data_IF_890665837367
#
_entry.id   IF_890665837367
#
_cell.length_a   1.000
_cell.length_b   1.000
_cell.length_c   1.000
_cell.angle_alpha   90.00
_cell.angle_beta   90.00
_cell.angle_gamma   90.00
#
_symmetry.space_group_name_H-M   'P 1'
#
loop_
_entity.id
_entity.type
_entity.pdbx_description
1 polymer ?
#
# COMPACT_ATOMS: atom_id res chain seq x y z
N UNK A 1 -4.82 -18.80 2.70
CA UNK A 1 -5.15 -17.77 2.35
C UNK A 1 -6.20 -17.60 3.67
N UNK A 2 -6.60 -16.71 4.89
CA UNK A 2 -7.27 -16.65 5.50
C UNK A 2 -8.63 -15.90 5.00
N UNK A 3 -8.30 -14.84 3.71
CA UNK A 3 -9.60 -14.23 3.64
C UNK A 3 -9.14 -12.97 2.47
N UNK A 4 -9.78 -12.56 1.34
CA UNK A 4 -9.88 -11.35 1.07
C UNK A 4 -11.13 -10.99 -0.04
N UNK A 5 -11.41 -9.49 0.48
CA UNK A 5 -12.28 -9.19 -0.22
C UNK A 5 -12.51 -8.44 -1.79
N UNK A 6 -13.18 -8.75 -2.35
CA UNK A 6 -13.11 -8.50 -3.77
C UNK A 6 -14.24 -7.28 -3.87
N UNK A 7 -13.96 -6.24 -3.92
CA UNK A 7 -15.32 -5.42 -4.61
C UNK A 7 -15.13 -4.76 -5.32
N UNK A 8 -15.89 -4.56 -6.56
CA UNK A 8 -16.44 -3.99 -7.93
C UNK A 8 -17.65 -3.14 -7.49
N UNK A 9 -17.23 -1.65 -7.47
CA UNK A 9 -18.27 -0.75 -7.63
C UNK A 9 -18.14 0.19 -8.66
N UNK A 10 -19.52 -0.08 -9.60
CA UNK A 10 -19.50 0.65 -11.12
C UNK A 10 -20.63 1.96 -10.46
N UNK A 11 -20.08 2.98 -11.04
CA UNK A 11 -20.60 4.75 -10.32
C UNK A 11 -21.06 4.79 -11.58
N UNK A 12 -22.41 5.19 -12.18
CA UNK A 12 -22.91 5.43 -13.49
C UNK A 12 -23.73 7.10 -12.46
N UNK A 13 -22.57 8.45 -13.44
CA UNK A 13 -23.11 9.73 -12.96
C UNK A 13 -23.77 10.32 -14.08
N UNK A 14 -25.44 10.72 -14.40
CA UNK A 14 -25.51 11.38 -15.77
C UNK A 14 -26.03 12.89 -15.47
N UNK A 15 -25.34 13.90 -15.88
CA UNK A 15 -25.66 15.11 -15.87
C UNK A 15 -26.17 15.84 -17.35
N UNK A 16 -27.15 16.24 -16.98
CA UNK A 16 -27.82 17.04 -18.22
C UNK A 16 -28.48 18.49 -17.89
N UNK A 17 -28.27 19.00 -19.19
CA UNK A 17 -29.22 20.59 -19.11
C UNK A 17 -30.61 20.04 -19.66
N UNK A 18 -31.63 20.56 -18.67
CA UNK A 18 -32.89 20.10 -19.01
C UNK A 18 -33.51 20.93 -19.98
N UNK A 19 -34.45 20.80 -20.64
CA UNK A 19 -34.38 21.16 -22.28
C UNK A 19 -33.70 20.75 -23.58
N UNK A 20 -32.81 21.72 -23.57
CA UNK A 20 -31.66 21.42 -24.47
C UNK A 20 -30.66 19.88 -24.60
N UNK A 21 -30.48 19.02 -24.03
CA UNK A 21 -29.93 17.93 -23.46
C UNK A 21 -30.63 16.94 -24.59
N UNK A 22 -32.04 17.27 -24.77
CA UNK A 22 -32.86 16.39 -25.68
C UNK A 22 -32.86 16.49 -26.81
N UNK A 23 -32.04 17.33 -27.51
CA UNK A 23 -32.52 17.65 -28.88
C UNK A 23 -30.91 16.68 -29.71
N UNK A 24 -31.82 15.93 -30.78
CA UNK A 24 -31.27 15.30 -31.51
C UNK A 24 -30.13 15.97 -32.27
N UNK A 25 -29.07 15.88 -32.44
CA UNK A 25 -28.37 16.14 -32.73
C UNK A 25 -26.99 17.09 -32.25
N UNK A 26 -27.36 18.32 -31.10
CA UNK A 26 -26.83 19.16 -30.26
C UNK A 26 -26.71 18.78 -28.98
N UNK A 27 -27.49 17.73 -28.54
CA UNK A 27 -27.37 16.97 -27.12
C UNK A 27 -26.16 16.87 -27.01
N UNK A 28 -25.95 16.07 -27.54
CA UNK A 28 -24.14 15.57 -26.64
C UNK A 28 -23.45 16.52 -25.93
N UNK A 29 -23.68 17.99 -26.81
CA UNK A 29 -22.58 19.33 -25.99
C UNK A 29 -23.09 19.55 -24.74
N UNK A 30 -24.57 19.10 -24.34
CA UNK A 30 -25.20 19.75 -23.32
C UNK A 30 -25.33 18.58 -22.08
N UNK A 31 -25.06 17.46 -22.40
CA UNK A 31 -25.16 16.04 -21.56
C UNK A 31 -23.64 15.61 -21.11
N UNK A 32 -23.36 15.53 -19.83
CA UNK A 32 -22.51 15.19 -19.30
C UNK A 32 -22.51 13.68 -18.63
N UNK A 33 -21.86 12.44 -19.08
CA UNK A 33 -21.72 11.26 -18.41
C UNK A 33 -20.10 10.40 -17.74
N UNK A 34 -20.67 10.53 -16.95
CA UNK A 34 -19.32 9.94 -16.06
C UNK A 34 -19.05 9.01 -15.79
N UNK A 35 -18.60 7.76 -15.97
CA UNK A 35 -18.46 6.55 -15.70
C UNK A 35 -17.32 6.01 -14.70
N UNK A 36 -17.63 5.86 -13.59
CA UNK A 36 -16.56 6.11 -12.45
C UNK A 36 -16.68 4.07 -12.33
N UNK A 37 -15.08 2.81 -12.49
CA UNK A 37 -15.15 1.61 -11.92
C UNK A 37 -14.40 1.80 -11.13
N UNK A 38 -14.29 1.35 -9.92
CA UNK A 38 -13.39 0.83 -9.23
C UNK A 38 -13.48 -0.07 -8.57
N UNK A 39 -11.88 -1.06 -8.58
CA UNK A 39 -11.96 -2.66 -8.49
C UNK A 39 -10.99 -2.30 -7.11
N UNK A 40 -11.44 -2.89 -5.49
CA UNK A 40 -10.51 -2.98 -4.95
C UNK A 40 -10.31 -4.24 -4.37
N UNK A 41 -9.05 -4.86 -4.21
CA UNK A 41 -8.72 -5.95 -3.96
C UNK A 41 -7.67 -5.97 -2.78
N UNK A 42 -8.46 -6.87 -1.57
CA UNK A 42 -7.52 -7.28 -0.48
C UNK A 42 -6.96 -7.88 -0.22
N UNK A 43 -6.17 -8.29 0.08
CA UNK A 43 -5.39 -9.86 0.48
C UNK A 43 -5.16 -10.11 1.64
N UNK A 44 -5.14 -11.11 2.69
CA UNK A 44 -4.91 -11.31 4.03
C UNK A 44 -4.37 -12.76 3.95
N UNK A 45 -2.85 -12.67 4.43
CA UNK A 45 -1.99 -13.98 4.56
C UNK A 45 -1.58 -14.02 5.84
N UNK A 46 -1.69 -15.82 6.71
CA UNK A 46 -0.58 -15.50 7.49
C UNK A 46 -0.03 -16.87 7.59
N UNK A 47 1.45 -16.54 7.70
CA UNK A 47 2.66 -17.73 8.48
C UNK A 47 2.56 -18.12 9.27
N UNK A 48 2.00 -19.02 10.19
CA UNK A 48 2.08 -19.21 11.08
C UNK A 48 3.63 -19.85 11.02
N UNK A 49 4.34 -19.71 12.39
CA UNK A 49 5.73 -20.34 12.97
C UNK A 49 5.91 -20.60 13.73
N UNK A 50 5.96 -22.41 13.93
CA UNK A 50 6.45 -22.87 15.26
C UNK A 50 7.52 -23.42 15.60
N UNK A 51 7.57 -22.76 17.12
CA UNK A 51 9.17 -22.80 17.67
C UNK A 51 9.02 -23.53 18.33
N UNK A 52 10.03 -24.94 18.67
CA UNK A 52 9.87 -26.02 19.67
C UNK A 52 10.73 -25.86 20.53
N UNK A 53 11.60 -25.05 20.45
CA UNK A 53 12.49 -25.03 21.42
C UNK A 53 13.30 -23.84 22.27
N UNK A 54 13.79 -23.79 23.26
CA UNK A 54 14.00 -22.15 23.64
C UNK A 54 15.17 -21.04 22.85
N UNK A 55 15.97 -22.56 22.32
CA UNK A 55 17.34 -22.08 21.16
C UNK A 55 16.76 -22.15 20.21
N UNK A 56 15.73 -22.33 19.26
CA UNK A 56 15.27 -21.94 18.15
C UNK A 56 14.53 -21.04 18.48
N UNK A 57 13.84 -20.21 19.41
CA UNK A 57 13.50 -19.01 19.63
C UNK A 57 14.49 -17.80 19.03
N UNK A 58 15.87 -18.06 20.65
CA UNK A 58 16.83 -17.24 20.32
C UNK A 58 17.27 -17.23 18.84
N UNK A 59 17.63 -18.28 18.14
CA UNK A 59 17.81 -18.17 17.26
C UNK A 59 17.37 -17.51 16.01
N UNK A 60 16.10 -17.59 16.11
CA UNK A 60 15.12 -16.90 15.39
C UNK A 60 15.20 -15.63 15.43
N UNK A 61 14.72 -15.32 16.68
CA UNK A 61 15.02 -13.76 17.05
C UNK A 61 16.67 -12.97 16.69
N UNK A 62 17.71 -14.21 16.82
CA UNK A 62 19.12 -13.05 16.23
C UNK A 62 18.95 -12.94 15.17
N UNK A 63 18.47 -13.98 13.91
CA UNK A 63 18.48 -13.98 12.15
C UNK A 63 17.79 -12.91 12.45
N UNK A 64 16.41 -12.70 12.65
CA UNK A 64 15.82 -11.57 12.15
C UNK A 64 16.43 -9.71 12.94
N UNK A 65 16.88 -9.91 14.07
CA UNK A 65 17.46 -8.92 14.46
C UNK A 65 18.73 -8.33 13.50
N UNK A 66 19.56 -9.33 13.09
CA UNK A 66 20.56 -9.41 12.49
C UNK A 66 20.27 -8.75 10.87
N UNK A 67 19.17 -9.47 10.16
CA UNK A 67 18.57 -8.72 8.93
C UNK A 67 17.50 -7.29 9.19
N UNK A 68 17.29 -6.67 10.38
CA UNK A 68 16.64 -5.50 10.69
C UNK A 68 17.90 -4.49 10.17
N UNK A 69 19.39 -4.54 10.88
CA UNK A 69 20.17 -3.74 10.88
C UNK A 69 20.48 -3.68 9.04
N UNK A 70 20.99 -4.55 8.44
CA UNK A 70 21.06 -4.51 6.78
C UNK A 70 20.01 -3.51 5.87
N UNK A 71 18.76 -3.58 6.93
CA UNK A 71 17.71 -3.09 5.53
C UNK A 71 17.80 -1.64 5.52
N UNK A 72 18.03 -1.09 6.68
CA UNK A 72 18.19 0.34 6.94
C UNK A 72 19.20 1.03 6.01
N UNK A 73 19.86 0.28 5.44
CA UNK A 73 21.37 0.91 4.62
C UNK A 73 20.85 1.24 2.85
N UNK A 74 19.55 1.79 2.66
CA UNK A 74 18.70 1.96 1.72
C UNK A 74 18.35 3.61 1.71
N UNK A 75 18.52 4.47 2.01
CA UNK A 75 18.31 6.07 1.98
C UNK A 75 18.71 7.18 2.58
N UNK A 76 19.81 7.27 3.01
CA UNK A 76 21.07 7.76 3.89
C UNK A 76 22.61 7.22 4.20
N UNK A 77 23.49 7.60 3.26
CA UNK A 77 24.69 8.28 3.10
C UNK A 77 25.84 7.21 4.35
N UNK A 78 25.48 5.85 4.79
CA UNK A 78 25.92 5.68 6.21
C UNK A 78 27.75 6.09 6.46
N UNK A 79 28.49 6.56 5.10
CA UNK A 79 29.91 6.94 5.15
C UNK A 79 29.44 8.61 6.37
N UNK A 80 28.77 9.26 6.56
CA UNK A 80 28.12 10.41 6.86
C UNK A 80 28.17 10.36 8.55
N UNK A 81 27.54 9.05 8.79
CA UNK A 81 27.08 8.53 10.59
C UNK A 81 27.87 7.67 11.59
N UNK A 82 28.80 7.18 10.73
CA UNK A 82 29.98 6.55 11.41
C UNK A 82 30.92 7.06 12.36
N UNK A 83 31.66 8.27 11.69
CA UNK A 83 32.52 8.64 12.47
C UNK A 83 32.04 9.52 13.69
N UNK A 84 30.19 9.88 14.12
CA UNK A 84 29.70 10.67 14.84
C UNK A 84 29.65 9.81 16.13
N UNK A 85 29.54 7.99 15.90
CA UNK A 85 29.22 7.53 16.43
C UNK A 85 30.76 6.83 17.83
N UNK A 86 31.61 7.14 17.16
CA UNK A 86 32.76 6.76 17.78
C UNK A 86 33.44 8.44 18.76
N UNK A 87 33.03 8.84 18.08
CA UNK A 87 32.96 10.19 19.02
C UNK A 87 32.48 11.05 20.11
N UNK A 88 31.02 9.93 20.31
CA UNK A 88 30.40 10.35 21.72
C UNK A 88 29.58 11.12 21.59
N UNK A 89 29.22 11.99 20.71
CA UNK A 89 27.83 12.93 20.52
C UNK A 89 26.90 12.18 19.81
N UNK A 90 25.84 11.70 20.81
CA UNK A 90 24.51 10.99 20.38
C UNK A 90 23.20 11.88 20.57
N UNK A 91 22.85 12.52 19.73
CA UNK A 91 21.98 13.52 20.03
C UNK A 91 20.75 12.99 20.55
#
# INVERSE_FOLDING_TARGET
IIGGLIRDKETSTNSRVPLLGDIPGLGTLFRSKTTTTEKQNLMVFLRPTVLESRAAITESTRRKFENLYEVEIEGRDVSETIPELFNGNIP
#
